data_IF_428992403906
#
_entry.id   IF_428992403906
#
_cell.length_a   1.000
_cell.length_b   1.000
_cell.length_c   1.000
_cell.angle_alpha   90.00
_cell.angle_beta   90.00
_cell.angle_gamma   90.00
#
_symmetry.space_group_name_H-M   'P 1'
#
loop_
_entity.id
_entity.type
_entity.pdbx_description
1 polymer ?
#
# COMPACT_ATOMS: atom_id res chain seq x y z
N UNK A 1 76.06 -53.28 13.68
CA UNK A 1 77.03 -52.56 14.63
C UNK A 1 76.20 -51.74 15.28
N UNK A 2 76.27 -51.68 16.93
CA UNK A 2 75.93 -50.52 17.75
C UNK A 2 74.71 -49.93 17.57
N UNK A 3 73.56 -50.21 17.89
CA UNK A 3 72.74 -49.78 19.62
C UNK A 3 73.78 -48.67 20.18
N UNK A 4 72.47 -47.59 20.36
CA UNK A 4 72.57 -47.15 21.23
C UNK A 4 71.38 -46.46 21.72
N UNK A 5 70.57 -46.80 23.07
CA UNK A 5 69.84 -46.24 23.72
C UNK A 5 70.05 -44.99 24.31
N UNK A 6 68.43 -44.15 24.22
CA UNK A 6 68.78 -42.74 25.36
C UNK A 6 67.19 -42.67 25.98
N UNK A 7 67.15 -43.09 27.17
CA UNK A 7 66.10 -42.57 28.00
C UNK A 7 65.53 -41.51 27.86
N UNK A 8 64.50 -40.59 27.99
CA UNK A 8 64.62 -39.25 28.38
C UNK A 8 62.87 -39.39 28.65
N UNK A 9 62.70 -38.81 30.23
CA UNK A 9 61.99 -38.80 30.97
C UNK A 9 60.64 -37.80 30.62
N UNK A 10 59.82 -38.22 30.92
CA UNK A 10 58.74 -38.15 30.98
C UNK A 10 58.26 -37.31 31.88
N UNK A 11 58.15 -35.56 32.19
CA UNK A 11 57.72 -34.92 32.69
C UNK A 11 56.06 -34.46 32.57
N UNK A 12 55.31 -35.03 33.80
CA UNK A 12 53.51 -34.55 33.51
C UNK A 12 53.83 -33.48 34.67
N UNK A 13 53.28 -32.37 33.40
CA UNK A 13 53.04 -31.25 34.04
C UNK A 13 51.52 -31.13 33.90
N UNK A 14 50.19 -31.20 34.78
CA UNK A 14 49.25 -31.25 35.17
C UNK A 14 48.73 -29.54 35.33
N UNK A 15 48.29 -29.38 33.82
CA UNK A 15 47.71 -27.95 33.86
C UNK A 15 46.17 -28.26 34.09
N UNK A 16 46.24 -27.18 35.48
CA UNK A 16 44.38 -26.95 35.80
C UNK A 16 43.91 -25.87 34.78
N UNK A 17 43.11 -26.48 34.11
CA UNK A 17 42.19 -25.70 33.25
C UNK A 17 40.98 -25.00 34.22
N UNK A 18 41.06 -23.92 34.54
CA UNK A 18 40.21 -23.40 35.69
C UNK A 18 38.95 -22.73 34.40
N UNK A 19 38.10 -23.32 34.10
CA UNK A 19 37.29 -22.77 32.59
C UNK A 19 36.48 -21.84 33.18
N UNK A 20 36.99 -20.34 33.12
CA UNK A 20 35.39 -19.63 33.20
C UNK A 20 34.79 -19.69 32.38
N UNK A 21 33.27 -20.00 32.30
CA UNK A 21 32.46 -20.49 31.31
C UNK A 21 31.78 -18.93 31.72
N UNK A 22 32.40 -18.20 30.79
CA UNK A 22 31.33 -16.91 30.13
C UNK A 22 30.42 -17.92 29.57
N UNK A 23 29.19 -17.79 29.98
CA UNK A 23 27.87 -17.46 29.44
C UNK A 23 27.33 -16.12 28.87
N UNK A 24 28.25 -16.56 27.43
CA UNK A 24 27.87 -15.56 26.48
C UNK A 24 26.38 -16.01 26.12
N UNK A 25 24.82 -15.44 26.37
CA UNK A 25 24.11 -15.49 26.22
C UNK A 25 23.61 -14.36 25.09
N UNK A 26 24.27 -15.18 23.67
CA UNK A 26 24.30 -14.10 22.39
C UNK A 26 22.69 -14.02 22.57
N UNK A 27 21.97 -13.07 22.87
CA UNK A 27 21.47 -11.81 22.69
C UNK A 27 21.61 -11.52 21.32
N UNK A 28 21.19 -12.46 20.12
CA UNK A 28 21.18 -11.73 18.45
C UNK A 28 20.33 -10.65 18.79
N UNK A 29 21.37 -9.33 18.78
CA UNK A 29 20.94 -8.21 18.78
C UNK A 29 20.23 -7.94 17.51
N UNK A 30 18.83 -8.04 17.87
CA UNK A 30 17.52 -8.20 17.19
C UNK A 30 17.95 -6.20 16.35
N UNK A 31 17.85 -6.44 15.29
CA UNK A 31 17.92 -5.26 14.01
C UNK A 31 17.11 -4.54 14.28
N UNK A 32 17.20 -3.15 14.77
CA UNK A 32 16.41 -2.19 14.97
C UNK A 32 16.07 -1.29 13.28
N UNK A 33 16.80 -2.06 12.56
CA UNK A 33 17.03 -1.60 11.06
C UNK A 33 15.23 -2.00 10.71
N UNK A 34 14.36 -1.41 9.42
CA UNK A 34 13.87 -1.78 8.80
C UNK A 34 13.50 -0.94 7.44
N UNK A 35 13.35 -1.71 6.81
CA UNK A 35 13.64 -1.33 4.83
C UNK A 35 11.58 -1.41 4.68
N UNK A 36 11.46 -0.47 4.39
CA UNK A 36 10.35 0.17 3.50
C UNK A 36 10.00 0.42 2.57
N UNK A 37 8.81 -0.52 1.37
CA UNK A 37 9.46 -0.43 0.41
C UNK A 37 7.96 0.52 0.33
N UNK A 38 7.96 1.15 -1.50
CA UNK A 38 6.83 1.98 -1.44
C UNK A 38 7.30 2.23 -3.63
N UNK A 39 6.48 2.55 -4.12
CA UNK A 39 6.00 2.86 -5.65
C UNK A 39 6.33 4.26 -5.86
N UNK A 40 5.71 5.27 -5.33
CA UNK A 40 5.17 6.62 -5.29
C UNK A 40 3.70 6.92 -5.84
N UNK A 41 3.23 6.29 -5.29
CA UNK A 41 1.51 6.79 -5.13
C UNK A 41 0.72 7.67 -4.09
N UNK A 42 -0.08 8.01 -4.25
CA UNK A 42 -0.78 8.86 -3.35
C UNK A 42 -1.40 8.26 -2.18
N UNK A 43 -1.95 6.63 -2.18
CA UNK A 43 -2.14 6.23 -0.85
C UNK A 43 -1.23 6.29 -0.30
N UNK A 44 0.08 5.53 -0.37
CA UNK A 44 1.44 5.36 0.20
C UNK A 44 1.56 6.71 1.06
N UNK A 45 1.06 8.08 1.46
CA UNK A 45 1.24 8.75 2.22
C UNK A 45 1.72 8.76 3.54
N UNK A 46 0.70 7.17 4.25
CA UNK A 46 1.34 7.01 5.34
C UNK A 46 2.99 6.47 5.44
N UNK A 47 3.24 6.18 4.81
CA UNK A 47 4.77 5.34 4.76
C UNK A 47 5.78 7.03 4.43
N UNK A 48 5.88 7.74 3.97
CA UNK A 48 6.08 8.87 4.27
C UNK A 48 5.82 9.97 5.36
N UNK A 49 4.79 9.97 5.27
CA UNK A 49 4.62 10.53 7.02
C UNK A 49 4.87 9.80 7.64
N UNK A 50 5.20 8.42 7.85
CA UNK A 50 5.98 7.78 9.12
C UNK A 50 7.71 7.92 8.92
N UNK A 51 7.56 8.05 8.10
CA UNK A 51 9.31 8.25 8.20
C UNK A 51 9.95 9.78 8.72
N UNK A 52 8.99 11.15 7.66
CA UNK A 52 9.64 11.77 7.75
C UNK A 52 8.86 12.70 9.11
N UNK A 53 8.06 12.05 9.72
CA UNK A 53 7.52 12.44 11.13
C UNK A 53 8.37 11.49 12.14
N UNK A 54 8.82 10.78 11.80
CA UNK A 54 9.46 9.98 12.94
C UNK A 54 9.07 8.94 13.66
N UNK A 55 8.13 8.56 13.22
CA UNK A 55 7.75 7.31 14.07
C UNK A 55 7.81 6.50 14.00
N UNK A 56 8.85 5.76 13.04
CA UNK A 56 9.19 5.04 13.47
C UNK A 56 10.33 4.91 14.15
N UNK A 57 10.85 6.38 14.44
CA UNK A 57 12.05 6.50 15.80
C UNK A 57 11.47 6.27 16.63
N UNK A 58 9.87 7.10 16.95
CA UNK A 58 9.72 7.06 18.39
C UNK A 58 9.23 4.98 18.86
N UNK A 59 9.32 4.22 17.72
CA UNK A 59 9.01 3.08 18.13
C UNK A 59 10.56 2.23 18.23
N UNK A 60 11.52 3.46 18.31
CA UNK A 60 13.44 2.85 18.60
C UNK A 60 13.73 2.16 17.04
N UNK A 61 13.02 2.27 15.91
CA UNK A 61 13.22 1.61 14.48
C UNK A 61 14.21 2.83 13.32
N UNK A 62 15.10 2.62 13.09
CA UNK A 62 15.72 3.16 11.97
C UNK A 62 15.53 2.31 10.44
N UNK A 63 13.97 3.66 10.00
CA UNK A 63 13.31 2.99 9.18
C UNK A 63 14.13 4.06 7.77
N UNK A 64 14.23 3.15 6.63
CA UNK A 64 14.86 3.49 4.94
C UNK A 64 13.90 3.23 3.75
N UNK A 65 13.77 4.14 3.07
CA UNK A 65 12.75 3.75 2.23
C UNK A 65 13.19 2.95 0.86
N UNK A 66 12.49 1.92 0.10
CA UNK A 66 13.13 1.38 -1.27
C UNK A 66 12.41 1.71 -1.85
N UNK A 67 12.29 2.26 -3.14
CA UNK A 67 11.83 2.41 -4.59
C UNK A 67 11.81 1.20 -5.00
N UNK A 68 10.31 0.90 -5.26
CA UNK A 68 10.11 -0.17 -6.39
C UNK A 68 9.04 0.14 -7.82
N UNK A 69 9.31 -0.88 -8.53
CA UNK A 69 8.47 -0.81 -9.51
C UNK A 69 6.88 -1.29 -9.54
N UNK A 70 6.11 -1.12 -10.14
CA UNK A 70 4.86 -2.15 -10.22
C UNK A 70 4.98 -3.85 -10.17
N UNK A 71 5.67 -3.86 -11.89
CA UNK A 71 6.30 -5.11 -12.01
C UNK A 71 7.00 -6.10 -11.05
N UNK A 72 7.60 -5.72 -10.54
CA UNK A 72 8.56 -6.45 -9.29
C UNK A 72 8.20 -6.37 -8.05
N UNK A 73 7.15 -5.71 -7.69
CA UNK A 73 6.92 -5.19 -6.23
C UNK A 73 7.10 -6.35 -5.46
N UNK A 74 6.17 -7.35 -5.64
CA UNK A 74 6.02 -8.38 -4.61
C UNK A 74 7.39 -9.63 -4.59
N UNK A 75 7.95 -9.34 -5.52
CA UNK A 75 8.78 -10.36 -5.57
C UNK A 75 9.99 -9.92 -5.32
N UNK A 76 10.78 -8.24 -5.22
CA UNK A 76 11.24 -7.62 -4.26
C UNK A 76 11.01 -7.82 -2.97
N UNK A 77 9.68 -7.81 -2.49
CA UNK A 77 9.14 -8.17 -1.14
C UNK A 77 9.75 -9.78 -0.76
N UNK A 78 9.28 -10.97 -1.41
CA UNK A 78 9.46 -12.08 -1.18
C UNK A 78 10.66 -12.30 -1.08
N UNK A 79 11.97 -11.39 -1.79
CA UNK A 79 13.05 -11.96 -1.88
C UNK A 79 13.92 -11.13 -0.52
N UNK A 80 12.90 -10.92 0.28
CA UNK A 80 13.42 -9.80 1.35
C UNK A 80 14.20 -8.61 0.89
N UNK A 81 14.18 -7.97 -0.16
CA UNK A 81 14.40 -6.40 -0.84
C UNK A 81 13.59 -5.32 0.33
N UNK A 82 12.84 -5.26 0.73
CA UNK A 82 12.76 -4.47 2.02
C UNK A 82 12.16 -5.77 2.86
N UNK A 83 10.77 -4.99 3.95
CA UNK A 83 10.87 -5.89 5.48
C UNK A 83 9.07 -5.54 5.34
N UNK A 84 8.93 -4.52 4.99
CA UNK A 84 7.64 -3.96 5.11
C UNK A 84 6.80 -3.10 4.43
N UNK A 85 5.55 -2.98 4.05
CA UNK A 85 4.87 -1.99 3.45
C UNK A 85 3.61 -1.99 4.06
N UNK A 86 2.57 -0.92 3.26
CA UNK A 86 1.40 -1.36 2.88
C UNK A 86 1.09 -1.08 1.65
N UNK A 87 -0.34 -1.94 1.13
CA UNK A 87 -0.60 -2.09 -0.20
C UNK A 87 -1.67 -3.08 0.05
N UNK A 88 -2.63 -3.10 -1.56
CA UNK A 88 -3.93 -3.85 -1.57
C UNK A 88 -3.72 -5.28 -0.89
N UNK A 89 -4.81 -5.47 -0.56
CA UNK A 89 -5.03 -6.46 0.29
C UNK A 89 -5.12 -7.56 -0.86
N UNK A 90 -5.95 -7.52 -1.65
CA UNK A 90 -6.55 -8.44 -3.00
C UNK A 90 -4.71 -9.13 -3.92
N UNK A 91 -4.01 -7.76 -3.86
CA UNK A 91 -3.09 -8.10 -4.45
C UNK A 91 -1.74 -9.47 -4.35
N UNK A 92 -2.03 -9.34 -2.73
CA UNK A 92 -1.38 -10.61 -1.87
C UNK A 92 -1.78 -11.77 -2.12
N UNK A 93 -3.21 -11.26 -2.23
CA UNK A 93 -4.20 -13.12 -1.79
C UNK A 93 -3.75 -14.04 -2.62
N UNK A 94 -3.71 -14.18 -3.63
CA UNK A 94 -2.99 -15.01 -5.01
C UNK A 94 -1.57 -15.42 -4.72
N UNK A 95 -0.75 -14.72 -4.50
CA UNK A 95 0.44 -15.01 -4.28
C UNK A 95 0.84 -15.81 -2.33
N UNK A 96 0.04 -15.29 -1.73
CA UNK A 96 0.11 -16.30 -0.35
C UNK A 96 -0.62 -17.60 -0.87
N UNK A 97 -1.09 -17.44 -1.22
CA UNK A 97 -2.05 -18.91 -2.08
C UNK A 97 -1.31 -19.76 -2.29
N UNK A 98 -0.11 -19.10 -3.18
CA UNK A 98 0.83 -19.65 -4.10
C UNK A 98 2.57 -20.27 -2.96
N UNK A 99 2.46 -19.70 -1.57
CA UNK A 99 3.39 -19.64 -0.80
C UNK A 99 4.01 -18.74 -0.25
N UNK A 100 3.82 -17.30 -0.59
CA UNK A 100 4.32 -16.27 -0.47
C UNK A 100 3.97 -16.16 1.11
N UNK A 101 5.41 -15.92 1.76
CA UNK A 101 5.87 -15.83 3.14
C UNK A 101 5.47 -14.30 3.65
N UNK A 102 3.88 -13.59 4.15
CA UNK A 102 3.86 -12.22 4.31
C UNK A 102 2.32 -12.26 4.85
N UNK A 103 2.44 -11.47 5.66
CA UNK A 103 1.33 -11.15 6.62
C UNK A 103 0.50 -9.65 6.70
N UNK A 104 -0.75 -9.57 6.73
CA UNK A 104 -0.69 -8.57 6.98
C UNK A 104 -1.33 -8.11 8.10
N UNK A 105 -1.33 -7.38 8.66
CA UNK A 105 -1.09 -6.68 10.15
C UNK A 105 -2.17 -5.72 10.25
N UNK A 106 -2.71 -4.84 9.72
CA UNK A 106 -3.85 -3.55 10.11
C UNK A 106 -4.18 -2.92 8.72
N UNK A 107 -5.02 -2.56 8.94
CA UNK A 107 -5.81 -2.06 7.62
C UNK A 107 -5.29 -0.59 7.82
N UNK A 108 -5.39 0.72 6.63
CA UNK A 108 -4.83 1.19 6.27
C UNK A 108 -5.86 2.28 5.67
N UNK A 109 -5.84 2.02 4.70
CA UNK A 109 -7.43 2.93 4.19
C UNK A 109 -8.03 1.86 3.14
N UNK A 110 -9.33 3.05 2.68
CA UNK A 110 -10.90 2.54 2.20
C UNK A 110 -10.25 3.53 0.73
N UNK A 111 -10.69 2.59 -0.26
CA UNK A 111 -10.89 3.48 -1.36
C UNK A 111 -9.13 3.42 -2.23
N UNK A 112 -8.99 3.48 -3.12
CA UNK A 112 -7.88 4.27 -4.92
C UNK A 112 -8.19 3.94 -5.69
N UNK A 113 -9.12 3.02 -6.27
CA UNK A 113 -8.79 2.60 -7.50
C UNK A 113 -10.30 3.10 -8.11
N UNK A 114 -10.20 3.11 -9.50
CA UNK A 114 -11.01 3.31 -10.70
C UNK A 114 -11.31 3.03 -11.69
N UNK A 115 -12.04 2.84 -12.37
CA UNK A 115 -12.35 2.48 -13.83
C UNK A 115 -13.32 3.29 -14.48
N UNK A 116 -12.26 3.82 -15.51
CA UNK A 116 -13.25 5.04 -16.11
C UNK A 116 -12.55 5.25 -17.77
N UNK A 117 -13.77 6.16 -18.19
CA UNK A 117 -14.21 5.82 -19.77
C UNK A 117 -13.88 7.59 -20.06
N UNK A 118 -14.19 7.61 -21.32
CA UNK A 118 -13.56 8.82 -21.57
C UNK A 118 -15.18 9.79 -21.41
N UNK A 119 -15.15 10.74 -21.15
CA UNK A 119 -15.80 11.65 -21.06
C UNK A 119 -16.97 12.11 -21.90
N UNK A 120 -16.79 11.99 -22.96
CA UNK A 120 -18.13 12.17 -24.09
C UNK A 120 -18.29 10.68 -24.39
N UNK A 121 -17.36 9.58 -24.42
CA UNK A 121 -17.72 8.54 -24.75
C UNK A 121 -18.96 7.86 -24.40
N UNK A 122 -19.17 6.84 -25.26
CA UNK A 122 -20.99 6.04 -25.43
C UNK A 122 -20.87 4.91 -23.97
N UNK A 123 -19.61 4.59 -23.33
CA UNK A 123 -19.67 3.53 -22.04
C UNK A 123 -20.20 4.58 -20.66
N UNK A 124 -21.13 4.49 -19.97
CA UNK A 124 -21.65 5.03 -19.06
C UNK A 124 -21.93 3.90 -17.88
N UNK A 125 -21.48 2.43 -17.86
CA UNK A 125 -21.74 1.36 -16.94
C UNK A 125 -20.75 0.40 -17.30
N UNK A 126 -20.68 -0.51 -16.17
CA UNK A 126 -19.86 -1.19 -16.62
C UNK A 126 -20.27 -2.43 -17.47
N UNK A 127 -21.08 -2.63 -17.70
CA UNK A 127 -21.93 -3.63 -18.73
C UNK A 127 -21.53 -3.11 -20.19
N UNK A 128 -20.99 -1.86 -20.41
CA UNK A 128 -20.89 -1.55 -21.69
C UNK A 128 -19.53 -1.84 -21.97
N UNK A 129 -18.44 -2.12 -21.03
CA UNK A 129 -17.50 -2.57 -21.30
C UNK A 129 -17.15 -3.77 -21.50
N UNK A 130 -18.29 -4.54 -22.57
CA UNK A 130 -18.09 -5.77 -22.87
C UNK A 130 -17.95 -5.19 -24.54
N UNK A 131 -16.97 -6.11 -24.61
CA UNK A 131 -16.12 -6.67 -26.47
C UNK A 131 -14.87 -5.00 -26.36
N UNK A 132 -14.88 -4.15 -25.42
CA UNK A 132 -13.67 -3.74 -25.38
C UNK A 132 -12.82 -3.67 -24.39
N UNK A 133 -11.89 -2.69 -25.07
CA UNK A 133 -10.19 -2.39 -24.57
C UNK A 133 -10.23 -1.81 -23.67
N UNK A 134 -9.85 -2.35 -22.60
CA UNK A 134 -8.86 -1.65 -20.63
C UNK A 134 -8.02 -1.67 -20.48
N UNK A 135 -7.05 -0.66 -20.95
CA UNK A 135 -5.41 0.02 -20.21
C UNK A 135 -5.89 -0.20 -18.86
N UNK A 136 -4.52 -0.89 -18.32
CA UNK A 136 -3.97 -0.92 -17.00
C UNK A 136 -2.65 -0.77 -16.77
N UNK A 137 -1.75 -0.79 -15.58
CA UNK A 137 -0.50 -0.65 -15.61
C UNK A 137 0.19 -1.60 -15.60
N UNK A 138 -0.43 -2.94 -15.63
CA UNK A 138 -0.13 -4.46 -15.58
C UNK A 138 -0.61 -5.42 -15.35
N UNK A 139 -0.92 -6.46 -15.88
CA UNK A 139 -1.30 -7.62 -15.36
C UNK A 139 -1.58 -8.41 -14.13
N UNK A 140 -2.60 -8.43 -13.59
CA UNK A 140 -2.72 -8.55 -12.40
C UNK A 140 -2.05 -7.57 -11.09
N UNK A 141 -1.89 -6.79 -11.66
CA UNK A 141 -1.79 -5.39 -10.78
C UNK A 141 -3.05 -5.04 -10.12
N UNK A 142 -2.95 -3.87 -8.77
CA UNK A 142 -4.00 -3.43 -8.24
C UNK A 142 -5.22 -3.02 -9.15
N UNK A 143 -5.15 -2.19 -9.86
CA UNK A 143 -5.96 -1.52 -10.92
C UNK A 143 -6.96 -2.88 -11.30
N UNK A 144 -5.97 -3.55 -12.01
CA UNK A 144 -6.03 -4.90 -12.96
C UNK A 144 -7.11 -5.61 -12.34
N UNK A 145 -6.80 -5.97 -11.11
CA UNK A 145 -7.84 -7.15 -10.02
C UNK A 145 -9.13 -6.41 -9.69
N UNK A 146 -8.81 -4.71 -9.14
CA UNK A 146 -10.24 -4.21 -9.47
C UNK A 146 -11.20 -4.22 -10.27
N UNK A 147 -10.52 -3.89 -11.66
CA UNK A 147 -11.67 -3.74 -12.68
C UNK A 147 -12.39 -5.51 -12.84
N UNK A 148 -11.27 -6.51 -12.70
CA UNK A 148 -11.28 -8.01 -12.76
C UNK A 148 -13.05 -8.13 -12.03
N UNK A 149 -12.67 -7.66 -11.09
CA UNK A 149 -13.99 -7.97 -10.07
C UNK A 149 -15.12 -7.02 -9.54
N UNK A 150 -14.65 -5.90 -10.40
CA UNK A 150 -16.05 -4.96 -10.79
C UNK A 150 -16.99 -5.64 -12.14
N UNK A 151 -16.47 -6.30 -12.85
CA UNK A 151 -16.33 -6.52 -14.23
C UNK A 151 -17.57 -7.72 -13.87
N UNK A 152 -16.55 -8.77 -12.79
CA UNK A 152 -17.66 -10.03 -12.58
C UNK A 152 -18.75 -9.84 -11.70
N UNK A 153 -18.86 -8.96 -10.71
CA UNK A 153 -19.96 -8.14 -9.92
C UNK A 153 -21.23 -7.99 -11.05
N UNK A 154 -20.77 -7.92 -12.32
CA UNK A 154 -22.12 -7.02 -12.98
C UNK A 154 -21.92 -7.92 -14.52
N UNK A 155 -21.94 -9.69 -14.32
CA UNK A 155 -22.16 -10.89 -14.87
C UNK A 155 -20.76 -10.07 -16.22
N UNK A 156 -19.95 -9.46 -16.37
CA UNK A 156 -19.17 -9.60 -17.70
C UNK A 156 -17.69 -10.49 -17.36
N UNK A 157 -17.62 -11.14 -18.11
CA UNK A 157 -16.27 -12.44 -18.03
C UNK A 157 -14.87 -11.59 -18.71
N UNK A 158 -14.78 -10.91 -17.46
CA UNK A 158 -13.28 -10.41 -18.02
C UNK A 158 -12.12 -11.08 -18.78
N UNK A 159 -12.05 -12.24 -18.81
CA UNK A 159 -11.16 -13.42 -19.21
C UNK A 159 -11.90 -13.76 -21.20
N UNK A 160 -13.14 -13.48 -21.04
CA UNK A 160 -13.50 -13.38 -22.63
C UNK A 160 -13.92 -12.45 -23.44
N UNK A 161 -14.70 -11.79 -22.71
CA UNK A 161 -15.56 -10.40 -22.79
C UNK A 161 -14.28 -8.54 -23.18
N UNK A 162 -13.73 -9.03 -22.39
CA UNK A 162 -12.28 -7.49 -22.70
C UNK A 162 -11.01 -7.98 -22.98
N UNK A 163 -10.78 -6.97 -23.69
CA UNK A 163 -9.32 -6.69 -24.69
C UNK A 163 -8.37 -6.12 -23.29
N UNK A 164 -7.58 -6.70 -22.56
CA UNK A 164 -6.22 -5.84 -21.40
C UNK A 164 -5.39 -5.88 -23.01
N UNK A 165 -4.63 -4.19 -21.84
CA UNK A 165 -3.82 -3.31 -22.49
C UNK A 165 -2.64 -2.69 -21.51
N UNK A 166 -1.55 -3.10 -21.78
CA UNK A 166 -0.34 -2.74 -20.87
C UNK A 166 -0.21 -1.59 -21.46
N UNK A 167 0.19 -0.43 -20.31
CA UNK A 167 0.89 1.10 -20.64
C UNK A 167 1.40 1.39 -19.32
N UNK A 168 2.38 2.06 -19.05
CA UNK A 168 2.75 2.68 -17.87
C UNK A 168 1.61 3.94 -17.35
N UNK A 169 1.27 3.69 -15.93
CA UNK A 169 0.59 4.45 -15.52
C UNK A 169 0.10 5.60 -16.32
N UNK A 170 1.31 6.44 -15.97
CA UNK A 170 1.04 8.09 -16.49
C UNK A 170 1.05 7.84 -18.07
N UNK A 171 0.99 6.68 -18.73
CA UNK A 171 0.42 6.86 -20.11
C UNK A 171 -1.32 6.74 -20.25
N UNK A 172 -1.51 6.15 -19.38
CA UNK A 172 -2.98 5.63 -19.35
C UNK A 172 -4.22 6.50 -19.93
N UNK A 173 -4.02 7.76 -19.54
CA UNK A 173 -4.74 9.32 -20.34
C UNK A 173 -4.19 9.15 -22.11
N UNK A 174 -3.13 9.24 -22.58
CA UNK A 174 -2.81 9.27 -23.57
C UNK A 174 -2.91 8.46 -24.64
N UNK A 175 -3.19 7.07 -23.93
CA UNK A 175 -3.75 5.47 -24.73
C UNK A 175 -4.98 6.29 -25.04
N UNK A 176 -5.93 6.33 -23.76
CA UNK A 176 -7.45 6.74 -24.06
C UNK A 176 -7.73 7.81 -25.17
N UNK A 177 -6.97 8.94 -24.91
CA UNK A 177 -7.12 9.81 -25.98
C UNK A 177 -6.70 9.23 -27.43
N UNK A 178 -5.60 8.84 -27.65
CA UNK A 178 -5.61 8.32 -29.23
C UNK A 178 -6.43 6.93 -29.56
N UNK A 179 -7.06 6.70 -28.67
CA UNK A 179 -8.40 5.56 -29.23
C UNK A 179 -7.71 4.08 -29.23
N UNK A 180 -6.53 3.49 -28.23
CA UNK A 180 -5.58 2.67 -28.07
C UNK A 180 -6.60 1.82 -27.37
N UNK A 181 -7.61 2.58 -26.18
CA UNK A 181 -8.04 1.84 -25.39
C UNK A 181 -9.34 2.53 -25.79
N UNK A 182 -10.41 1.80 -25.07
CA UNK A 182 -12.45 2.39 -24.87
C UNK A 182 -12.27 2.66 -23.30
N UNK A 183 -10.99 2.39 -22.20
CA UNK A 183 -11.31 2.75 -20.59
C UNK A 183 -10.15 2.40 -20.38
N UNK A 184 -9.91 2.71 -19.21
CA UNK A 184 -8.52 2.64 -18.21
C UNK A 184 -9.06 2.47 -16.80
N UNK A 185 -7.95 1.45 -16.50
CA UNK A 185 -8.35 0.89 -14.73
C UNK A 185 -7.01 1.65 -13.79
N UNK A 186 -7.28 2.57 -13.43
CA UNK A 186 -6.09 3.26 -12.56
C UNK A 186 -6.29 3.35 -10.77
N UNK A 187 -4.91 3.99 -10.31
CA UNK A 187 -4.85 4.15 -8.97
C UNK A 187 -4.39 5.80 -8.90
N UNK A 188 -5.14 6.33 -7.68
CA UNK A 188 -4.42 7.91 -7.63
C UNK A 188 -2.48 7.81 -7.31
N UNK A 189 -2.26 8.81 -7.51
CA UNK A 189 -2.91 10.22 -8.55
C UNK A 189 -3.83 10.59 -9.69
N UNK A 190 -3.55 9.61 -10.41
CA UNK A 190 -3.89 9.09 -12.10
C UNK A 190 -5.11 9.61 -12.46
N UNK A 191 -6.13 8.54 -11.51
CA UNK A 191 -7.58 8.38 -11.59
C UNK A 191 -7.94 10.17 -11.60
N UNK A 192 -7.59 10.56 -9.99
CA UNK A 192 -7.88 11.97 -9.88
C UNK A 192 -7.23 12.99 -11.13
N UNK A 193 -6.12 13.03 -11.62
CA UNK A 193 -5.47 13.74 -12.73
C UNK A 193 -6.22 13.72 -13.96
N UNK A 194 -6.74 12.52 -14.61
CA UNK A 194 -7.95 12.23 -15.73
C UNK A 194 -8.92 13.13 -15.81
N UNK A 195 -9.91 13.00 -14.07
CA UNK A 195 -10.96 13.72 -14.28
C UNK A 195 -10.32 15.24 -13.86
N UNK A 196 -9.25 16.01 -13.57
CA UNK A 196 -9.16 17.48 -13.57
C UNK A 196 -8.55 17.53 -15.19
N UNK A 197 -8.23 16.77 -15.75
CA UNK A 197 -8.18 17.20 -16.85
C UNK A 197 -9.26 16.99 -18.20
N UNK A 198 -10.64 17.09 -17.60
CA UNK A 198 -11.95 17.02 -17.69
C UNK A 198 -11.62 15.72 -18.77
N UNK A 199 -10.96 14.62 -19.40
CA UNK A 199 -10.68 13.72 -20.34
C UNK A 199 -11.98 12.56 -19.80
N UNK A 200 -12.20 12.28 -18.53
CA UNK A 200 -12.29 10.75 -18.56
C UNK A 200 -14.07 10.93 -17.37
N UNK A 201 -15.22 10.33 -17.01
CA UNK A 201 -16.18 9.90 -16.18
C UNK A 201 -15.32 8.50 -15.15
N UNK A 202 -15.71 8.51 -14.07
CA UNK A 202 -15.39 7.24 -13.31
C UNK A 202 -16.82 6.09 -14.42
N UNK A 203 -16.62 4.79 -14.30
CA UNK A 203 -17.56 3.82 -14.15
C UNK A 203 -17.82 2.98 -12.96
N UNK A 204 -16.84 2.94 -12.55
CA UNK A 204 -16.48 2.64 -11.27
C UNK A 204 -15.44 3.33 -9.94
N UNK A 205 -15.66 3.55 -9.05
CA UNK A 205 -15.20 4.04 -7.88
C UNK A 205 -14.81 3.07 -7.01
N UNK A 206 -13.66 2.73 -6.29
CA UNK A 206 -13.82 2.45 -5.18
C UNK A 206 -14.16 2.78 -3.59
N UNK A 207 -13.62 4.70 -3.96
CA UNK A 207 -13.78 5.27 -2.93
C UNK A 207 -15.41 5.68 -2.64
N UNK A 208 -15.89 5.22 -4.15
CA UNK A 208 -17.84 6.00 -3.79
C UNK A 208 -18.74 5.30 -3.70
N UNK A 209 -18.49 4.11 -4.53
CA UNK A 209 -19.06 2.82 -5.15
C UNK A 209 -19.52 1.72 -3.88
N UNK A 210 -20.95 1.20 -3.62
CA UNK A 210 -21.54 0.24 -3.00
C UNK A 210 -20.92 -1.32 -3.51
N UNK A 211 -20.02 -2.21 -3.28
CA UNK A 211 -20.19 -2.33 -1.68
C UNK A 211 -18.71 -1.62 -0.89
N UNK A 212 -17.47 -1.32 -2.05
CA UNK A 212 -16.31 -1.16 -1.74
C UNK A 212 -15.87 -0.03 -1.13
N UNK A 213 -16.31 1.47 -1.13
CA UNK A 213 -16.43 2.42 -0.16
C UNK A 213 -16.16 2.15 1.23
N UNK A 214 -17.04 1.13 1.94
CA UNK A 214 -17.07 0.32 2.97
C UNK A 214 -15.63 -0.65 3.45
N UNK A 215 -15.04 -0.97 2.26
CA UNK A 215 -13.83 -1.97 2.19
C UNK A 215 -12.33 -1.51 2.15
N UNK A 216 -11.87 -2.04 3.55
CA UNK A 216 -10.12 -1.86 3.47
C UNK A 216 -9.54 -2.42 2.27
N UNK A 217 -8.99 -0.94 1.25
CA UNK A 217 -8.37 -1.36 0.47
C UNK A 217 -6.93 -2.32 0.30
N UNK A 218 -6.11 -1.03 1.48
CA UNK A 218 -4.90 -1.74 1.83
C UNK A 218 -4.75 -1.89 3.33
N UNK A 219 -3.83 -2.51 3.16
CA UNK A 219 -3.24 -2.96 5.06
C UNK A 219 -1.71 -3.42 4.80
N UNK A 220 -1.08 -2.87 6.00
CA UNK A 220 0.07 -3.10 6.51
C UNK A 220 0.27 -4.63 6.17
N UNK A 221 1.92 -4.76 5.41
CA UNK A 221 2.34 -6.30 5.11
C UNK A 221 3.66 -5.92 5.25
N UNK A 222 3.29 -7.35 5.81
CA UNK A 222 5.31 -7.59 6.79
C UNK A 222 5.61 -9.23 5.85
N UNK A 223 6.82 -8.54 5.42
CA UNK A 223 7.79 -9.71 5.17
C UNK A 223 8.24 -11.46 6.36
N UNK A 224 7.25 -12.54 6.37
CA UNK A 224 7.14 -13.65 7.31
C UNK A 224 8.59 -13.65 7.83
N UNK A 225 9.77 -13.56 6.94
CA UNK A 225 11.30 -13.88 7.72
C UNK A 225 11.61 -12.69 8.71
N UNK A 226 11.19 -11.82 7.96
CA UNK A 226 11.44 -10.22 8.98
C UNK A 226 10.40 -10.71 9.98
N UNK A 227 8.88 -11.04 9.94
CA UNK A 227 8.91 -10.93 11.30
C UNK A 227 8.99 -11.88 12.42
N UNK A 228 9.37 -13.16 11.77
CA UNK A 228 9.80 -14.36 12.33
C UNK A 228 11.21 -13.51 13.31
N UNK A 229 12.28 -13.08 12.38
CA UNK A 229 13.27 -13.01 13.13
C UNK A 229 12.79 -11.80 14.16
N UNK A 230 12.26 -10.84 13.63
CA UNK A 230 11.91 -9.31 14.51
C UNK A 230 10.71 -8.95 14.97
N UNK A 231 9.85 -10.05 15.98
CA UNK A 231 8.39 -9.72 16.10
C UNK A 231 8.29 -8.08 16.67
N UNK A 232 8.84 -7.54 17.31
CA UNK A 232 8.93 -6.43 18.28
C UNK A 232 9.23 -5.75 17.20
N UNK A 233 10.25 -5.50 16.35
CA UNK A 233 9.90 -4.79 15.30
C UNK A 233 9.17 -4.46 14.39
N UNK A 234 8.65 -5.74 13.80
CA UNK A 234 7.33 -5.41 12.90
C UNK A 234 5.99 -4.86 13.69
N UNK A 235 5.99 -5.29 14.86
CA UNK A 235 4.75 -4.68 15.62
C UNK A 235 5.23 -3.03 15.66
N UNK A 236 6.49 -2.80 15.96
CA UNK A 236 6.27 -0.97 16.29
C UNK A 236 6.48 -0.58 14.67
N UNK A 237 7.19 -1.05 13.48
CA UNK A 237 6.96 -0.78 12.02
C UNK A 237 5.49 -0.40 11.73
N UNK A 238 4.61 -2.21 12.33
CA UNK A 238 3.11 -1.51 12.05
C UNK A 238 2.48 -0.12 12.85
N UNK A 239 2.74 -0.20 13.77
CA UNK A 239 2.34 0.82 14.77
C UNK A 239 2.75 2.45 13.99
N UNK A 240 3.90 2.26 13.46
CA UNK A 240 4.56 3.46 12.77
C UNK A 240 3.36 3.72 11.95
N UNK A 241 2.87 2.92 11.17
CA UNK A 241 2.45 3.12 9.66
C UNK A 241 1.07 3.44 9.97
N UNK A 242 0.18 2.60 10.91
CA UNK A 242 -1.36 3.01 11.71
C UNK A 242 -1.38 4.49 12.44
N UNK A 243 -0.35 4.77 12.83
CA UNK A 243 -0.19 6.34 13.64
C UNK A 243 -0.09 7.29 12.53
N UNK A 244 0.29 7.23 11.23
CA UNK A 244 0.78 7.37 10.26
C UNK A 244 -0.51 7.25 9.50
N UNK A 245 -1.39 6.74 9.26
CA UNK A 245 -2.44 6.76 8.47
C UNK A 245 -3.59 7.54 9.18
N UNK A 246 -3.91 7.55 10.44
CA UNK A 246 -4.57 8.78 11.74
C UNK A 246 -4.28 9.82 10.96
N UNK A 247 -2.58 10.04 11.12
CA UNK A 247 -2.46 11.66 11.14
C UNK A 247 -2.59 11.91 9.38
N UNK A 248 -2.60 11.12 8.69
CA UNK A 248 -2.87 11.51 7.31
C UNK A 248 -4.28 12.08 7.05
N UNK A 249 -5.05 10.85 7.63
CA UNK A 249 -6.55 11.47 7.51
C UNK A 249 -6.69 12.68 8.50
N UNK A 250 -6.04 13.19 9.60
CA UNK A 250 -6.09 14.71 10.30
C UNK A 250 -5.49 15.74 9.68
N UNK A 251 -4.96 15.27 8.68
CA UNK A 251 -3.75 16.34 7.85
C UNK A 251 -3.52 16.02 6.26
N UNK A 252 -4.60 15.87 6.03
CA UNK A 252 -4.61 15.30 4.37
C UNK A 252 -4.02 16.77 3.17
N UNK A 253 -3.91 18.12 3.47
CA UNK A 253 -3.37 18.98 2.80
C UNK A 253 -1.61 19.65 3.42
N UNK A 254 -1.70 18.40 4.23
CA UNK A 254 -0.17 18.42 5.23
C UNK A 254 0.66 16.85 4.85
N UNK A 255 -0.31 16.41 4.60
CA UNK A 255 0.58 15.28 4.21
C UNK A 255 1.01 15.09 2.48
N UNK A 256 -0.52 15.88 1.74
CA UNK A 256 -0.30 15.81 0.07
C UNK A 256 1.38 17.13 0.16
N UNK A 257 1.81 17.83 0.56
CA UNK A 257 2.38 18.81 1.01
C UNK A 257 3.94 17.93 1.05
N UNK A 258 4.22 17.60 1.89
CA UNK A 258 5.43 16.46 2.13
C UNK A 258 5.43 15.56 1.33
N UNK A 259 4.88 14.50 0.98
CA UNK A 259 4.74 13.51 -0.09
C UNK A 259 4.98 14.02 -1.68
N UNK A 260 4.87 15.45 -1.82
CA UNK A 260 5.02 15.91 -3.39
C UNK A 260 6.35 16.66 -3.13
N UNK A 261 6.61 17.55 -2.35
CA UNK A 261 7.79 18.53 -1.75
C UNK A 261 9.04 17.48 -1.56
N UNK A 262 8.88 16.18 -0.78
CA UNK A 262 9.81 15.32 -0.74
C UNK A 262 10.21 14.76 -1.91
N UNK A 263 9.96 14.99 -3.24
CA UNK A 263 9.79 14.33 -4.23
C UNK A 263 9.24 12.43 -4.01
N UNK A 264 8.66 12.12 -3.30
CA UNK A 264 7.96 11.02 -3.00
C UNK A 264 7.09 10.44 -4.06
N UNK A 265 5.89 11.48 -4.70
CA UNK A 265 4.98 11.22 -5.25
C UNK A 265 5.42 12.52 -6.82
N UNK A 266 5.25 11.99 -7.78
CA UNK A 266 5.34 13.16 -9.03
C UNK A 266 3.72 13.52 -9.26
N UNK A 267 3.23 14.73 -9.05
CA UNK A 267 2.14 15.00 -8.69
C UNK A 267 2.33 16.85 -8.19
N UNK A 268 1.42 17.65 -7.79
CA UNK A 268 1.23 18.68 -7.66
C UNK A 268 0.54 18.19 -5.92
N UNK A 269 0.85 19.23 -5.14
CA UNK A 269 0.23 19.06 -3.55
C UNK A 269 -1.25 19.57 -3.57
N UNK A 270 -2.05 20.22 -4.86
CA UNK A 270 -3.21 20.74 -4.46
C UNK A 270 -3.94 19.51 -4.90
N UNK A 271 -4.25 18.63 -6.26
CA UNK A 271 -4.24 17.19 -6.82
C UNK A 271 -4.18 16.65 -5.70
N UNK A 272 -3.42 16.42 -4.83
CA UNK A 272 -2.94 14.99 -4.40
C UNK A 272 -3.69 15.49 -2.76
N UNK A 273 -4.13 16.31 -2.59
CA UNK A 273 -4.86 17.18 -1.35
C UNK A 273 -6.10 16.44 -1.52
N UNK A 274 -6.84 16.54 -3.01
CA UNK A 274 -8.06 16.26 -3.30
C UNK A 274 -8.10 14.42 -3.03
N UNK A 275 -6.68 13.62 -3.91
CA UNK A 275 -6.44 12.58 -3.81
C UNK A 275 -6.59 11.67 -2.89
N UNK A 276 -5.76 12.26 -1.55
CA UNK A 276 -5.11 11.83 -0.42
C UNK A 276 -7.26 12.07 0.39
N UNK A 277 -8.14 12.94 -0.05
CA UNK A 277 -8.95 13.39 0.90
C UNK A 277 -10.41 12.26 0.30
N UNK A 278 -10.28 12.13 -1.01
CA UNK A 278 -11.12 10.99 -1.39
C UNK A 278 -10.75 9.37 -1.00
N UNK A 279 -9.55 9.33 -0.34
CA UNK A 279 -9.02 7.89 0.58
C UNK A 279 -9.41 8.26 2.12
N UNK A 280 -10.26 7.07 2.42
CA UNK A 280 -10.15 7.15 4.09
C UNK A 280 -9.06 6.74 4.67
N UNK A 281 -8.59 7.19 5.53
CA UNK A 281 -7.48 6.71 6.08
C UNK A 281 -7.87 6.50 7.68
N UNK A 282 -8.71 5.08 7.83
CA UNK A 282 -9.85 5.08 9.19
C UNK A 282 -8.63 3.72 9.75
N UNK A 283 -7.45 3.73 10.05
CA UNK A 283 -6.75 2.66 10.55
C UNK A 283 -7.42 1.46 11.33
N UNK A 284 -7.78 0.08 10.95
CA UNK A 284 -7.45 -0.50 11.73
C UNK A 284 -7.49 -2.03 11.65
N UNK A 285 -7.20 -2.54 12.94
CA UNK A 285 -7.08 -3.99 12.73
C UNK A 285 -8.02 -4.92 12.20
N UNK A 286 -8.86 -5.00 13.17
CA UNK A 286 -10.52 -5.90 12.76
C UNK A 286 -10.58 -5.92 11.83
N UNK A 287 -10.52 -4.35 11.16
CA UNK A 287 -11.24 -3.92 9.88
C UNK A 287 -10.49 -4.76 8.81
N UNK A 288 -9.10 -4.79 8.85
CA UNK A 288 -8.20 -5.12 7.83
C UNK A 288 -8.31 -6.84 8.20
N UNK A 289 -8.58 -7.85 8.93
CA UNK A 289 -8.83 -9.17 9.24
C UNK A 289 -10.35 -9.62 8.66
N UNK A 290 -11.20 -8.30 8.76
CA UNK A 290 -12.61 -8.69 7.41
C UNK A 290 -11.98 -8.37 6.54
N UNK A 291 -11.46 -7.52 5.75
CA UNK A 291 -10.94 -7.10 4.59
C UNK A 291 -10.39 -8.91 4.19
N UNK A 292 -9.43 -9.12 4.45
CA UNK A 292 -8.78 -10.11 4.04
C UNK A 292 -9.75 -11.36 3.72
N UNK A 293 -10.39 -11.76 4.87
CA UNK A 293 -10.99 -12.82 4.85
C UNK A 293 -12.61 -12.71 3.29
N UNK A 294 -13.07 -11.25 3.21
CA UNK A 294 -14.02 -10.99 2.33
C UNK A 294 -13.18 -10.70 1.31
N UNK A 295 -12.41 -10.68 0.90
CA UNK A 295 -11.64 -10.27 -0.69
C UNK A 295 -11.11 -11.95 -0.97
N UNK A 296 -10.52 -12.84 0.12
CA UNK A 296 -10.37 -14.16 -0.32
C UNK A 296 -11.48 -14.63 -0.79
N UNK A 297 -12.49 -14.59 -0.14
CA UNK A 297 -13.51 -15.26 -0.64
C UNK A 297 -14.52 -15.22 -1.98
N UNK A 298 -14.52 -13.31 -1.95
CA UNK A 298 -14.39 -13.03 -3.90
C UNK A 298 -13.84 -13.09 -4.54
N UNK A 299 -12.46 -13.25 -4.67
CA UNK A 299 -11.64 -13.50 -5.49
C UNK A 299 -11.84 -15.27 -5.55
N UNK A 300 -12.30 -15.97 -4.94
CA UNK A 300 -12.06 -17.20 -4.92
C UNK A 300 -13.62 -17.56 -6.33
N UNK A 301 -14.57 -16.67 -5.67
CA UNK A 301 -16.14 -16.59 -6.79
C UNK A 301 -15.49 -15.76 -7.98
N UNK A 302 -15.08 -14.98 -8.44
CA UNK A 302 -14.34 -14.52 -9.64
C UNK A 302 -13.65 -15.54 -9.97
N UNK A 303 -13.09 -16.57 -9.58
CA UNK A 303 -11.76 -17.36 -10.17
C UNK A 303 -10.47 -17.09 -10.29
N UNK A 304 -10.33 -15.62 -9.15
CA UNK A 304 -8.83 -15.92 -9.39
C UNK A 304 -7.95 -16.52 -8.08
N UNK A 305 -8.44 -17.17 -7.81
CA UNK A 305 -7.95 -18.46 -6.54
C UNK A 305 -8.41 -19.50 -7.24
N UNK A 306 -8.09 -20.61 -6.44
CA UNK A 306 -7.73 -21.91 -7.28
C UNK A 306 -9.28 -22.43 -6.82
N UNK A 307 -10.13 -23.15 -7.64
CA UNK A 307 -11.87 -23.83 -7.21
C UNK A 307 -11.56 -24.48 -5.67
N UNK A 308 -10.22 -25.11 -5.37
CA UNK A 308 -9.90 -25.94 -4.40
C UNK A 308 -9.35 -25.54 -2.96
N UNK A 309 -8.83 -23.92 -2.82
CA UNK A 309 -8.50 -22.61 -1.60
C UNK A 309 -9.70 -22.98 -0.96
N UNK A 310 -9.23 -23.44 0.25
CA UNK A 310 -9.87 -23.36 1.44
C UNK A 310 -9.65 -21.31 1.71
N UNK A 311 -10.53 -20.85 1.51
CA UNK A 311 -10.77 -19.23 1.94
C UNK A 311 -10.25 -19.17 3.29
N UNK A 312 -10.57 -19.85 4.46
CA UNK A 312 -10.54 -19.92 5.83
C UNK A 312 -8.86 -20.25 5.84
N UNK A 313 -8.56 -20.90 5.46
CA UNK A 313 -7.35 -21.44 6.00
C UNK A 313 -6.47 -20.18 5.46
N UNK A 314 -6.37 -19.80 3.64
CA UNK A 314 -6.11 -18.75 3.34
C UNK A 314 -5.88 -17.55 4.35
N UNK A 315 -6.86 -17.37 4.43
CA UNK A 315 -6.91 -16.24 5.59
C UNK A 315 -6.35 -15.74 6.42
N UNK A 316 -6.29 -17.57 7.53
CA UNK A 316 -5.36 -17.31 8.54
C UNK A 316 -3.98 -17.40 8.59
N UNK A 317 -3.74 -17.59 7.17
CA UNK A 317 -2.37 -17.89 6.91
C UNK A 317 -1.42 -16.60 6.34
N UNK A 318 -2.69 -15.94 6.03
CA UNK A 318 -2.73 -14.19 5.21
C UNK A 318 -2.04 -12.98 6.71
N UNK A 319 -3.09 -13.29 7.57
CA UNK A 319 -3.29 -12.21 8.46
C UNK A 319 -2.64 -12.96 10.16
N UNK A 320 -2.34 -11.90 10.30
CA UNK A 320 -1.45 -12.30 12.52
C UNK A 320 -1.53 -10.90 13.53
N UNK A 321 -2.14 -11.31 14.57
CA UNK A 321 -2.37 -9.85 15.23
C UNK A 321 -0.76 -10.00 15.51
N UNK A 322 -0.33 -8.69 15.91
CA UNK A 322 1.14 -7.98 16.84
C UNK A 322 0.53 -8.03 17.98
N UNK A 323 1.69 -8.01 19.19
CA UNK A 323 1.60 -7.13 20.36
C UNK A 323 1.51 -6.19 20.20
N UNK A 324 0.68 -5.53 21.14
CA UNK A 324 0.48 -3.62 21.54
C UNK A 324 0.29 -3.80 19.58
N UNK A 325 -0.34 -4.09 18.78
CA UNK A 325 -1.23 -3.69 17.48
C UNK A 325 -2.97 -3.91 17.93
N UNK A 326 -3.22 -3.13 18.10
CA UNK A 326 -5.24 -3.48 18.35
C UNK A 326 -5.96 -1.88 17.74
N UNK A 327 -6.98 -2.43 17.88
CA UNK A 327 -7.98 -1.74 17.90
C UNK A 327 -8.03 -0.49 19.11
N UNK A 328 -8.06 -1.17 20.02
CA UNK A 328 -8.42 -0.34 20.98
C UNK A 328 -7.04 0.67 21.54
N UNK A 329 -5.74 0.46 20.91
CA UNK A 329 -4.16 1.40 21.15
C UNK A 329 -4.95 2.46 20.16
N UNK A 330 -5.46 1.69 19.10
CA UNK A 330 -5.65 2.77 17.52
C UNK A 330 -6.50 3.58 18.21
N UNK A 331 -7.66 3.68 18.47
CA UNK A 331 -8.91 4.77 19.44
C UNK A 331 -8.63 5.54 20.52
N UNK A 332 -7.55 5.34 21.12
CA UNK A 332 -6.92 6.16 22.17
C UNK A 332 -5.43 6.53 21.58
N UNK A 333 -5.32 6.73 20.38
CA UNK A 333 -3.94 7.16 19.47
C UNK A 333 -4.50 8.47 19.20
N UNK A 334 -3.68 9.52 19.99
CA UNK A 334 -3.84 11.04 19.70
C UNK A 334 -2.68 11.36 18.33
N UNK A 335 -3.18 12.56 17.44
CA UNK A 335 -2.10 12.62 16.77
C UNK A 335 -2.67 14.25 16.12
N UNK A 336 -0.97 14.84 16.22
CA UNK A 336 -1.38 16.48 15.73
C UNK A 336 -1.84 16.59 15.11
N UNK A 337 -2.66 18.36 15.16
CA UNK A 337 -2.60 18.55 14.28
C UNK A 337 -2.14 20.00 13.24
N UNK A 338 -2.46 19.66 12.49
CA UNK A 338 -0.66 21.02 11.88
C UNK A 338 -1.73 22.27 11.08
N UNK A 339 -1.00 23.56 11.59
CA UNK A 339 -1.93 24.15 10.96
C UNK A 339 -1.78 24.31 9.40
N UNK A 340 -3.26 24.72 8.57
CA UNK A 340 -3.32 24.40 7.28
C UNK A 340 -3.41 22.93 6.61
N UNK A 341 -3.49 22.15 7.91
CA UNK A 341 -3.34 20.60 7.22
C UNK A 341 -4.11 20.24 6.63
N UNK A 342 -5.51 20.41 7.21
CA UNK A 342 -6.73 19.89 6.63
C UNK A 342 -7.23 20.63 5.97
N UNK A 343 -8.35 20.08 5.30
CA UNK A 343 -9.18 20.82 4.01
C UNK A 343 -10.06 21.70 4.73
N UNK A 344 -10.40 23.16 4.49
CA UNK A 344 -11.38 23.53 5.21
C UNK A 344 -13.09 23.03 5.03
N UNK A 345 -13.49 23.12 5.81
CA UNK A 345 -14.53 22.58 6.43
C UNK A 345 -15.79 22.58 5.65
N UNK A 346 -16.11 23.89 5.31
CA UNK A 346 -17.24 24.90 4.23
C UNK A 346 -17.31 23.92 2.79
N UNK A 347 -15.96 23.22 2.30
CA UNK A 347 -16.09 22.81 1.16
C UNK A 347 -16.31 21.37 1.26
N UNK A 348 -17.33 21.18 0.32
CA UNK A 348 -17.83 19.69 0.42
C UNK A 348 -16.68 19.61 -0.85
N UNK A 349 -15.67 18.29 -0.07
CA UNK A 349 -14.67 17.69 -0.88
C UNK A 349 -14.57 17.60 -2.31
N UNK A 350 -16.37 17.54 -2.73
CA UNK A 350 -16.54 17.14 -4.39
C UNK A 350 -16.48 18.60 -4.56
N UNK A 351 -17.15 19.83 -4.24
CA UNK A 351 -16.86 21.11 -4.40
C UNK A 351 -15.45 21.55 -4.41
N UNK A 352 -14.69 21.15 -4.11
CA UNK A 352 -13.61 21.87 -3.93
C UNK A 352 -12.37 20.73 -5.04
N UNK A 353 -12.83 19.65 -5.19
CA UNK A 353 -12.32 19.12 -6.33
C UNK A 353 -12.90 19.80 -7.95
N UNK A 354 -14.35 19.97 -8.01
CA UNK A 354 -14.65 20.29 -9.28
C UNK A 354 -14.19 22.11 -9.44
N UNK A 355 -13.61 22.35 -7.92
CA UNK A 355 -13.66 23.82 -8.19
C UNK A 355 -11.66 24.18 -8.83
N UNK A 356 -10.89 23.23 -8.38
CA UNK A 356 -9.35 22.71 -8.71
C UNK A 356 -9.64 22.28 -10.07
N UNK A 357 -11.08 21.23 -10.50
CA UNK A 357 -11.09 21.00 -12.36
C UNK A 357 -11.27 21.97 -13.00
N UNK A 358 -12.19 23.07 -13.01
CA UNK A 358 -12.40 24.26 -13.54
C UNK A 358 -11.88 25.48 -13.53
N UNK A 359 -10.73 25.40 -12.63
CA UNK A 359 -9.66 26.14 -12.82
C UNK A 359 -8.30 25.98 -13.59
N UNK A 360 -8.67 24.20 -14.19
CA UNK A 360 -7.52 24.25 -14.79
C UNK A 360 -7.39 24.46 -16.83
N UNK A 361 -8.60 25.20 -16.84
CA UNK A 361 -9.21 25.73 -18.09
C UNK A 361 -8.55 27.07 -18.23
N UNK A 362 -7.74 27.78 -17.38
CA UNK A 362 -7.19 29.39 -17.31
C UNK A 362 -6.71 29.87 -15.74
N UNK A 363 -5.47 29.34 -15.67
CA UNK A 363 -4.50 29.90 -14.78
C UNK A 363 -4.02 29.15 -13.23
N UNK A 364 -3.12 28.03 -13.11
CA UNK A 364 -2.45 28.24 -11.93
C UNK A 364 -2.45 29.65 -10.99
N UNK A 365 -2.83 30.51 -10.81
CA UNK A 365 -3.06 32.10 -10.53
C UNK A 365 -3.92 31.80 -9.55
N UNK A 366 -5.42 31.36 -9.95
CA UNK A 366 -6.74 31.28 -8.98
C UNK A 366 -6.47 30.87 -8.18
N UNK A 367 -6.06 29.60 -7.76
CA UNK A 367 -6.43 28.56 -6.45
C UNK A 367 -5.32 29.29 -5.65
N UNK A 368 -4.14 29.94 -6.10
CA UNK A 368 -3.38 30.58 -4.90
C UNK A 368 -4.14 31.96 -4.47
N UNK A 369 -5.01 32.60 -5.53
CA UNK A 369 -6.00 33.67 -4.64
C UNK A 369 -6.58 33.34 -3.71
N UNK A 370 -7.63 32.13 -4.15
CA UNK A 370 -8.66 31.56 -3.05
C UNK A 370 -7.76 31.49 -1.59
N UNK A 371 -6.53 30.25 -1.80
CA UNK A 371 -5.92 30.41 -0.50
C UNK A 371 -5.37 31.96 -0.07
N UNK A 372 -5.45 32.64 -0.57
CA UNK A 372 -4.36 33.89 -0.03
C UNK A 372 -5.39 34.84 0.73
N UNK A 373 -7.04 34.91 -0.20
CA UNK A 373 -8.09 35.54 0.53
C UNK A 373 -8.47 34.99 2.32
N UNK A 374 -8.33 33.82 2.73
CA UNK A 374 -8.60 32.76 3.34
C UNK A 374 -7.73 33.04 5.03
N UNK A 375 -6.63 33.86 4.82
CA UNK A 375 -5.51 34.72 5.67
C UNK A 375 -6.33 35.83 6.13
#
# INVERSE_FOLDING_TARGET
>A
MRALRSIALVATTLFLLIGCGRNRSDSAATSNKVRVGYIGITCEAPIFTAVEKGFFKEEGLDASLVKCEWANYKDVLALGGFDITHHLVMYFLKPIEQGLDVKFTGGIHRGCLRVQAAKNGRINSITDLRGKRIGVPGMGTPPFIFANRVLDAHGVDASKEITWRVFPAGELGLALDKGEVDAVADSEPIGSLLVAEGKVKNVADQAQDMPYKDEYCCAVIVNGKFLAANPKAAAGATRALLKAAKWVETNPAAAARLSVGKGYLASNPELNTVAISHLRYVPSVSGAEFAVNSAAAEMKTAGMLSPTTDVSDLAKRAFVHLDGVTDDWLQNLQVEKVAGGQVPPDQDIRLYAEMILHDSEGSCCKAKKVLAAQK
#
